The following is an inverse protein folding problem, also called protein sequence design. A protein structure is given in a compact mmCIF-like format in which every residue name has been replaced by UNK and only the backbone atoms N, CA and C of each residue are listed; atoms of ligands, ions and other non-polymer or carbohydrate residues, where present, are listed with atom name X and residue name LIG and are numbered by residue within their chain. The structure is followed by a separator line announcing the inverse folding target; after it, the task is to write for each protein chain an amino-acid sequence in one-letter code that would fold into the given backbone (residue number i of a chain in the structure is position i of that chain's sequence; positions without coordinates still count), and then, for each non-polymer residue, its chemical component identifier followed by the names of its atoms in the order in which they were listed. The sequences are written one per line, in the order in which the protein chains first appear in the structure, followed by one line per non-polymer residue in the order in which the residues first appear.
data_IF_005099532076
#
_entry.id   IF_005099532076
#
_cell.length_a   1.000
_cell.length_b   1.000
_cell.length_c   1.000
_cell.angle_alpha   90.00
_cell.angle_beta   90.00
_cell.angle_gamma   90.00
#
_symmetry.space_group_name_H-M   'P 1'
#
loop_
_entity.id
_entity.type
_entity.pdbx_description
1 polymer ?
#
# COMPACT_ATOMS: atom_id res chain seq x y z
N UNK A 1 -18.52 -4.44 10.70
CA UNK A 1 -17.15 -4.55 9.62
C UNK A 1 -17.18 -5.84 9.07
N UNK A 2 -17.28 -6.23 7.33
CA UNK A 2 -17.52 -7.57 6.74
C UNK A 2 -15.75 -7.70 7.31
N UNK A 3 -15.17 -8.86 6.88
CA UNK A 3 -13.84 -9.35 6.78
C UNK A 3 -13.68 -10.37 6.02
N UNK A 4 -13.13 -10.58 4.67
CA UNK A 4 -12.31 -10.85 3.63
C UNK A 4 -11.50 -11.77 3.82
N UNK A 5 -10.75 -12.82 2.90
CA UNK A 5 -10.05 -14.13 3.22
C UNK A 5 -8.46 -12.91 2.44
N UNK A 6 -9.28 -12.15 1.52
CA UNK A 6 -8.38 -11.63 0.52
C UNK A 6 -8.53 -10.06 0.12
N UNK A 7 -7.44 -9.26 0.33
CA UNK A 7 -7.39 -7.44 -0.34
C UNK A 7 -8.06 -7.89 -1.73
N UNK A 8 -8.10 -8.84 -2.69
CA UNK A 8 -8.46 -8.10 -3.88
C UNK A 8 -10.27 -8.34 -3.53
N UNK A 9 -10.95 -9.11 -2.85
CA UNK A 9 -12.12 -9.42 -1.89
C UNK A 9 -12.96 -7.81 -1.28
N UNK A 10 -11.97 -7.18 -1.39
CA UNK A 10 -12.37 -5.98 -0.64
C UNK A 10 -12.21 -5.04 -0.90
N UNK A 11 -11.94 -4.67 -1.99
CA UNK A 11 -11.34 -3.48 -2.84
C UNK A 11 -12.78 -2.76 -3.74
N UNK A 12 -13.87 -3.51 -3.40
CA UNK A 12 -14.84 -3.33 -4.12
C UNK A 12 -15.34 -2.21 -3.47
N UNK A 13 -15.57 -0.22 -4.41
CA UNK A 13 -16.36 0.38 -3.34
C UNK A 13 -15.55 1.09 -2.04
N UNK A 14 -14.03 1.46 -2.40
CA UNK A 14 -13.10 2.01 -1.74
C UNK A 14 -12.27 2.71 -2.17
N UNK A 15 -11.99 3.95 -1.43
CA UNK A 15 -11.42 4.84 -2.09
C UNK A 15 -9.80 4.71 -1.83
N UNK A 16 -9.48 3.97 -0.28
CA UNK A 16 -8.24 3.73 0.37
C UNK A 16 -8.08 2.26 0.90
N UNK A 17 -7.24 1.82 0.53
CA UNK A 17 -6.09 0.44 1.32
C UNK A 17 -5.64 0.90 2.42
N UNK A 18 -5.51 0.77 3.71
CA UNK A 18 -4.66 1.20 4.49
C UNK A 18 -3.96 -0.77 4.82
N UNK A 19 -2.75 -0.48 4.97
CA UNK A 19 -1.93 -2.39 5.04
C UNK A 19 -0.86 -2.03 5.77
N UNK A 20 -0.71 -3.01 6.81
CA UNK A 20 -0.12 -2.80 8.42
C UNK A 20 0.34 -4.81 7.84
N UNK A 21 0.00 -5.03 7.06
CA UNK A 21 0.49 -6.57 6.54
C UNK A 21 2.29 -6.52 6.59
N UNK A 22 2.55 -8.30 6.71
CA UNK A 22 4.12 -8.10 6.54
C UNK A 22 4.73 -7.37 5.15
N UNK A 23 6.24 -7.32 5.11
CA UNK A 23 6.71 -6.82 4.11
C UNK A 23 6.90 -7.83 3.05
N UNK A 24 6.52 -9.11 2.92
CA UNK A 24 6.15 -10.29 2.49
C UNK A 24 5.18 -10.17 1.44
N UNK A 25 3.92 -9.53 2.39
CA UNK A 25 2.54 -9.81 1.38
C UNK A 25 2.34 -7.55 0.91
N UNK A 26 2.50 -6.85 1.74
CA UNK A 26 2.00 -5.59 1.11
C UNK A 26 2.49 -5.42 -0.24
N UNK A 27 3.55 -6.04 -1.06
CA UNK A 27 3.78 -6.23 -2.49
C UNK A 27 2.45 -6.49 -3.51
N UNK A 28 2.12 -7.14 -3.18
CA UNK A 28 0.55 -7.93 -3.56
C UNK A 28 -0.13 -7.07 -3.39
N UNK A 29 -0.36 -6.90 -2.53
CA UNK A 29 -1.79 -5.91 -1.99
C UNK A 29 -1.59 -4.30 -2.25
N UNK A 30 -0.53 -4.14 -2.29
CA UNK A 30 -0.49 -2.85 -3.31
C UNK A 30 -0.62 -3.04 -4.54
N UNK A 31 0.09 -3.62 -5.63
CA UNK A 31 -0.31 -4.22 -7.00
C UNK A 31 -1.88 -4.55 -6.92
N UNK A 32 -2.52 -5.02 -6.08
CA UNK A 32 -3.92 -5.47 -6.44
C UNK A 32 -4.90 -4.40 -6.28
N UNK A 33 -4.30 -3.37 -5.38
CA UNK A 33 -5.05 -2.12 -4.73
C UNK A 33 -4.64 -1.03 -6.23
N UNK A 34 -3.84 -0.61 -6.66
CA UNK A 34 -3.54 0.20 -7.87
C UNK A 34 -4.05 -0.44 -9.07
N UNK A 35 -4.04 -1.65 -9.12
CA UNK A 35 -4.72 -2.24 -10.67
C UNK A 35 -6.30 -1.96 -10.67
N UNK A 36 -7.23 -1.63 -9.44
CA UNK A 36 -8.25 -1.15 -9.17
C UNK A 36 -8.61 0.32 -9.05
N UNK A 37 -7.67 1.17 -8.99
CA UNK A 37 -7.34 2.63 -8.99
C UNK A 37 -7.41 3.34 -7.50
N UNK A 38 -7.35 1.62 -6.66
CA UNK A 38 -7.80 2.67 -4.87
C UNK A 38 -5.78 2.99 -4.42
N UNK A 39 -6.47 3.98 -3.76
CA UNK A 39 -5.00 4.85 -3.27
C UNK A 39 -4.41 3.66 -1.95
N UNK A 40 -3.16 4.05 -1.72
CA UNK A 40 -2.79 3.03 -0.73
C UNK A 40 -2.12 3.93 0.46
N UNK A 41 -2.64 3.64 1.64
CA UNK A 41 -1.59 4.02 2.49
C UNK A 41 -0.63 2.89 3.13
N UNK A 42 1.06 2.89 3.36
CA UNK A 42 1.60 1.82 4.29
C UNK A 42 1.78 2.48 5.47
N UNK A 43 1.75 1.33 6.52
CA UNK A 43 1.77 1.31 7.98
C UNK A 43 2.91 0.49 7.94
N UNK A 44 3.38 -0.36 7.35
CA UNK A 44 4.10 -1.53 8.25
C UNK A 44 5.37 -0.75 9.21
N UNK A 45 5.56 -1.30 9.82
CA UNK A 45 6.91 -1.29 10.91
C UNK A 45 8.00 -2.15 10.12
N UNK A 46 9.02 -1.90 9.90
CA UNK A 46 9.83 -2.26 8.91
C UNK A 46 9.89 -2.82 7.39
N UNK A 47 9.72 -1.94 6.70
CA UNK A 47 9.93 -1.77 5.43
C UNK A 47 11.29 -1.43 5.28
N UNK A 48 12.24 -1.73 4.84
CA UNK A 48 13.69 -1.05 4.48
C UNK A 48 13.56 -0.03 3.68
N UNK A 49 14.48 0.71 3.45
CA UNK A 49 14.22 1.60 2.04
C UNK A 49 15.14 1.01 0.85
N UNK A 50 15.20 0.05 0.34
CA UNK A 50 15.16 -1.09 -0.50
C UNK A 50 14.04 -1.68 -0.60
N UNK A 51 13.11 -2.12 0.07
CA UNK A 51 11.66 -2.28 -0.01
C UNK A 51 10.55 -1.16 -0.69
N UNK A 52 11.21 0.05 -0.64
CA UNK A 52 10.55 1.25 -0.78
C UNK A 52 10.59 1.86 -1.92
N UNK A 53 11.77 1.56 -2.52
CA UNK A 53 12.80 1.45 -3.85
C UNK A 53 12.40 0.82 -4.50
N UNK A 54 11.75 -0.43 -4.57
CA UNK A 54 11.40 -1.51 -5.35
C UNK A 54 9.92 -1.48 -5.75
N UNK A 55 8.71 -0.95 -4.97
CA UNK A 55 7.56 -0.21 -5.05
C UNK A 55 7.55 0.46 -6.25
N UNK A 56 8.38 1.64 -5.77
CA UNK A 56 8.60 3.28 -6.84
C UNK A 56 8.74 3.17 -8.33
N UNK A 57 9.31 1.82 -8.07
CA UNK A 57 9.88 1.56 -9.49
C UNK A 57 8.92 1.75 -10.98
N UNK A 58 7.77 1.47 -10.78
CA UNK A 58 6.87 2.13 -11.80
C UNK A 58 6.64 3.05 -12.26
N UNK A 59 6.74 3.93 -12.97
CA UNK A 59 6.36 5.04 -13.78
C UNK A 59 4.83 5.57 -12.74
N UNK A 60 4.14 4.65 -13.45
CA UNK A 60 2.66 4.54 -12.85
C UNK A 60 2.40 4.28 -11.53
N UNK A 61 3.39 4.56 -10.71
CA UNK A 61 3.62 4.33 -9.00
C UNK A 61 4.01 5.44 -8.49
N UNK A 62 4.18 6.60 -9.14
CA UNK A 62 4.57 7.65 -8.92
C UNK A 62 3.98 8.69 -7.85
N UNK A 63 2.89 7.98 -7.77
CA UNK A 63 1.69 8.71 -6.35
C UNK A 63 1.91 8.37 -5.08
N UNK A 64 3.20 7.28 -4.82
CA UNK A 64 3.11 6.21 -3.71
C UNK A 64 4.26 6.64 -2.73
N UNK A 65 5.33 7.67 -2.91
CA UNK A 65 6.78 8.30 -1.96
C UNK A 65 6.22 9.26 -1.24
N UNK A 66 6.32 9.21 -0.21
CA UNK A 66 6.71 9.87 0.95
C UNK A 66 5.33 11.01 1.94
N UNK A 67 5.11 10.13 2.75
CA UNK A 67 5.08 10.98 4.17
C UNK A 67 5.53 9.54 5.43
N UNK A 68 6.98 9.85 5.34
CA UNK A 68 7.24 9.31 6.43
C UNK A 68 6.42 10.70 7.91
N UNK A 69 6.04 9.85 8.70
CA UNK A 69 5.69 10.67 9.56
C UNK A 69 6.53 11.46 10.11
N UNK A 70 6.94 12.63 10.20
CA UNK A 70 7.28 13.79 10.49
C UNK A 70 6.49 14.67 11.23
N UNK A 71 6.54 15.03 12.41
CA UNK A 71 5.91 15.64 13.39
C UNK A 71 5.21 16.84 12.79
N UNK A 72 3.88 17.38 12.11
CA UNK A 72 3.55 18.17 11.71
C UNK A 72 3.67 19.54 12.14
N UNK A 73 5.19 20.60 11.54
CA UNK A 73 4.93 21.90 11.71
C UNK A 73 4.95 22.79 10.44
#
# INVERSE_FOLDING_TARGET
MPVHGAVTEALDDVDVLVDYASHAAVGDNVRAAIGRGVAVVIGSTGLSDSDYAEATRSPENSAWASSRLGTFR
#
